data_IF_187662359259
#
_entry.id   IF_187662359259
#
_cell.length_a   1.000
_cell.length_b   1.000
_cell.length_c   1.000
_cell.angle_alpha   90.00
_cell.angle_beta   90.00
_cell.angle_gamma   90.00
#
_symmetry.space_group_name_H-M   'P 1'
#
loop_
_entity.id
_entity.type
_entity.pdbx_description
1 polymer ?
#
# COMPACT_ATOMS: atom_id res chain seq x y z
N UNK A 1 22.86 5.16 3.64
CA UNK A 1 21.62 5.58 3.88
C UNK A 1 20.62 4.82 5.13
N UNK A 2 20.20 5.65 6.18
CA UNK A 2 19.33 5.24 6.96
C UNK A 2 17.85 5.93 6.14
N UNK A 3 16.86 4.78 6.27
CA UNK A 3 15.65 5.21 5.61
C UNK A 3 15.05 5.82 6.23
N UNK A 4 14.00 6.72 5.73
CA UNK A 4 13.32 8.13 6.33
C UNK A 4 12.00 6.83 7.08
N UNK A 5 10.78 7.51 7.48
CA UNK A 5 9.42 6.58 7.30
C UNK A 5 8.67 7.36 5.85
N UNK A 6 8.95 8.50 5.13
CA UNK A 6 8.47 8.57 4.12
C UNK A 6 9.19 7.21 3.20
N UNK A 7 10.11 7.33 3.03
CA UNK A 7 11.04 6.03 2.11
C UNK A 7 10.92 5.04 2.60
N UNK A 8 10.49 4.35 3.96
CA UNK A 8 10.01 2.90 4.30
C UNK A 8 8.45 2.81 3.72
N UNK A 9 7.43 4.09 3.36
CA UNK A 9 6.45 3.63 2.99
C UNK A 9 6.44 3.49 1.45
N UNK A 10 6.74 4.45 1.07
CA UNK A 10 7.49 3.85 -0.24
C UNK A 10 8.08 2.50 -0.78
N UNK A 11 8.94 2.06 0.28
CA UNK A 11 9.29 0.68 -0.41
C UNK A 11 8.18 -0.30 -0.34
N UNK A 12 7.11 0.02 0.94
CA UNK A 12 6.07 -0.79 1.18
C UNK A 12 4.88 -0.75 0.14
N UNK A 13 4.93 0.67 -0.45
CA UNK A 13 4.07 0.94 -1.61
C UNK A 13 4.22 0.08 -3.12
N UNK A 14 5.67 -0.05 -2.80
CA UNK A 14 6.17 -0.66 -4.08
C UNK A 14 5.81 -1.98 -4.22
N UNK A 15 5.92 -2.89 -2.74
CA UNK A 15 5.87 -4.30 -2.75
C UNK A 15 4.81 -4.56 -2.95
N UNK A 16 3.42 -3.54 -2.50
CA UNK A 16 2.19 -3.71 -2.51
C UNK A 16 1.62 -3.39 -4.19
N UNK A 17 1.83 -2.54 -4.60
CA UNK A 17 1.51 -2.28 -6.06
C UNK A 17 2.53 -3.35 -7.11
N UNK A 18 3.60 -3.27 -6.95
CA UNK A 18 4.32 -4.57 -7.85
C UNK A 18 4.71 -5.75 -7.86
N UNK A 19 3.95 -6.27 -6.60
CA UNK A 19 4.15 -8.10 -6.36
C UNK A 19 3.19 -8.58 -7.42
N UNK A 20 3.82 -9.33 -8.08
CA UNK A 20 3.13 -10.41 -8.73
C UNK A 20 2.02 -11.18 -7.60
N UNK A 21 0.84 -11.46 -7.93
CA UNK A 21 -0.29 -12.17 -6.66
C UNK A 21 0.37 -13.45 -7.69
N UNK A 22 0.39 -14.50 -7.03
CA UNK A 22 0.67 -16.20 -7.15
C UNK A 22 -0.44 -16.78 -6.52
N UNK A 23 0.18 -17.85 -5.29
CA UNK A 23 -0.62 -18.96 -5.01
C UNK A 23 -1.46 -17.69 -4.12
N UNK A 24 -0.46 -16.97 -3.40
CA UNK A 24 -1.26 -16.79 -1.85
C UNK A 24 -1.34 -15.01 -1.84
N UNK A 25 -2.09 -14.53 -1.44
CA UNK A 25 -2.28 -12.75 -0.96
C UNK A 25 -1.38 -12.71 0.43
N UNK A 26 -0.72 -11.24 0.07
CA UNK A 26 0.02 -10.95 1.03
C UNK A 26 -1.01 -10.31 1.84
N UNK A 27 -1.70 -9.90 2.66
CA UNK A 27 -2.63 -9.41 3.68
C UNK A 27 -1.11 -7.96 4.20
N UNK A 28 -0.40 -8.62 5.15
CA UNK A 28 0.52 -7.62 5.88
C UNK A 28 1.35 -6.68 4.49
N UNK A 29 1.06 -6.27 3.71
CA UNK A 29 1.15 -5.36 2.73
C UNK A 29 0.21 -4.38 2.94
N UNK A 30 -0.94 -4.91 2.59
CA UNK A 30 -2.42 -4.03 2.58
C UNK A 30 -2.51 -3.46 4.22
N UNK A 31 -1.84 -4.28 5.24
CA UNK A 31 -1.96 -4.30 6.84
C UNK A 31 -0.90 -2.76 6.72
N UNK A 32 -0.07 -3.07 6.67
CA UNK A 32 1.60 -1.64 5.85
C UNK A 32 0.87 -0.46 5.92
N UNK A 33 0.23 -0.96 4.62
CA UNK A 33 -0.71 0.71 4.15
C UNK A 33 -1.62 1.28 4.96
N UNK A 34 -2.43 0.73 5.55
CA UNK A 34 -3.22 1.07 6.52
C UNK A 34 -2.90 1.75 7.93
N UNK A 35 -1.49 1.44 8.36
CA UNK A 35 -0.39 1.86 9.03
C UNK A 35 0.10 3.08 9.27
N UNK A 36 0.49 3.12 7.90
CA UNK A 36 1.02 4.39 7.01
C UNK A 36 -0.15 5.44 7.52
N UNK A 37 -1.09 5.20 6.87
CA UNK A 37 -2.16 6.56 6.58
C UNK A 37 -2.88 6.36 8.24
N UNK A 38 -3.30 5.84 8.98
CA UNK A 38 -3.57 6.03 10.04
C UNK A 38 -2.66 6.87 10.84
N UNK A 39 -1.31 6.61 10.33
CA UNK A 39 -0.31 7.76 10.95
C UNK A 39 0.12 8.89 10.52
N UNK A 40 -0.62 9.56 9.20
CA UNK A 40 -0.33 10.53 8.71
C UNK A 40 0.92 10.40 8.22
N UNK A 41 1.69 9.18 8.09
CA UNK A 41 2.91 9.37 7.39
C UNK A 41 2.62 9.35 5.99
N UNK A 42 3.35 10.15 5.13
CA UNK A 42 3.42 10.95 3.51
C UNK A 42 4.12 9.99 2.80
N UNK A 43 3.91 9.29 1.56
CA UNK A 43 4.90 8.41 0.61
C UNK A 43 5.52 9.40 0.03
N UNK A 44 6.85 9.18 -0.26
CA UNK A 44 7.76 9.14 -1.00
C UNK A 44 7.53 8.90 -1.96
N UNK A 45 6.84 9.90 -3.10
CA UNK A 45 6.63 9.84 -4.42
C UNK A 45 8.12 9.59 -5.26
N UNK A 46 9.03 10.33 -4.78
CA UNK A 46 10.06 10.42 -5.60
C UNK A 46 10.65 9.10 -5.39
N UNK A 47 10.91 8.76 -4.52
CA UNK A 47 11.48 7.19 -3.86
C UNK A 47 11.06 5.93 -4.97
N UNK A 48 9.30 6.40 -4.70
CA UNK A 48 8.67 4.70 -5.09
C UNK A 48 8.60 5.17 -6.64
N UNK A 49 8.68 5.96 -7.02
CA UNK A 49 8.86 6.67 -9.20
C UNK A 49 10.18 5.26 -9.07
N UNK A 50 11.35 6.39 -8.59
CA UNK A 50 12.53 5.22 -8.68
C UNK A 50 12.49 3.79 -8.54
N UNK A 51 12.10 3.27 -7.80
CA UNK A 51 12.01 1.95 -7.21
C UNK A 51 11.20 1.19 -8.44
N UNK A 52 9.96 1.55 -8.87
CA UNK A 52 8.84 1.29 -9.82
C UNK A 52 10.20 1.13 -11.14
N UNK A 53 10.88 1.97 -11.36
CA UNK A 53 11.23 2.44 -12.81
C UNK A 53 12.61 1.34 -13.00
N UNK A 54 13.35 1.51 -11.90
CA UNK A 54 14.71 -0.06 -11.26
C UNK A 54 13.98 -1.42 -11.35
N UNK A 55 12.51 -1.33 -11.09
CA UNK A 55 11.76 -2.95 -11.21
C UNK A 55 11.17 -3.24 -12.59
N UNK A 56 11.23 -2.02 -13.55
CA UNK A 56 10.51 -2.25 -14.93
C UNK A 56 9.21 -1.70 -14.66
N UNK A 57 8.56 -1.51 -13.82
CA UNK A 57 7.12 -1.36 -13.29
C UNK A 57 6.31 -0.12 -14.22
N UNK A 58 7.61 0.93 -14.42
CA UNK A 58 6.83 2.30 -15.34
C UNK A 58 8.26 2.79 -15.75
N UNK A 59 7.76 3.17 -17.01
CA UNK A 59 8.71 4.17 -18.02
C UNK A 59 9.23 5.30 -17.43
N UNK A 60 10.50 5.42 -17.65
CA UNK A 60 11.50 7.08 -17.45
C UNK A 60 9.97 8.17 -17.94
N UNK A 61 9.77 8.02 -18.59
CA UNK A 61 8.62 9.28 -19.41
C UNK A 61 7.35 9.72 -18.61
N UNK A 62 7.12 8.64 -17.57
CA UNK A 62 6.08 8.47 -16.81
C UNK A 62 6.04 8.98 -15.75
N UNK A 63 4.94 10.28 -15.19
CA UNK A 63 4.85 10.55 -14.15
C UNK A 63 3.85 10.01 -13.22
N UNK A 64 4.75 9.57 -11.86
CA UNK A 64 3.79 9.22 -10.78
C UNK A 64 3.28 10.58 -9.57
N UNK A 65 2.04 10.83 -9.88
CA UNK A 65 1.17 11.40 -9.35
C UNK A 65 0.81 10.83 -7.94
N UNK A 66 -0.06 11.98 -7.41
CA UNK A 66 -1.39 11.42 -6.05
C UNK A 66 -2.30 10.18 -7.01
N UNK A 67 -2.50 11.07 -7.44
CA UNK A 67 -4.10 10.74 -8.68
C UNK A 67 -3.60 9.39 -9.73
N UNK A 68 -2.10 9.69 -9.74
CA UNK A 68 -1.97 7.62 -10.55
C UNK A 68 -1.75 6.75 -9.59
N UNK A 69 -0.86 6.87 -8.35
CA UNK A 69 -1.12 6.36 -7.24
C UNK A 69 -2.43 5.15 -6.88
N UNK A 70 -3.24 6.57 -6.95
CA UNK A 70 -4.69 5.88 -6.27
C UNK A 70 -4.74 5.21 -7.31
N UNK A 71 -4.99 5.69 -8.20
CA UNK A 71 -5.73 4.73 -9.22
C UNK A 71 -5.06 3.28 -9.65
N UNK A 72 -3.87 3.08 -8.99
CA UNK A 72 -3.02 2.17 -9.17
C UNK A 72 -3.24 1.13 -7.88
N UNK A 73 -3.03 1.81 -6.67
CA UNK A 73 -3.78 0.94 -6.06
C UNK A 73 -5.39 0.38 -5.67
N UNK A 74 -5.97 1.16 -6.44
CA UNK A 74 -7.42 1.17 -6.55
C UNK A 74 -7.89 0.24 -7.37
N UNK A 75 -6.90 -0.07 -8.57
CA UNK A 75 -6.92 -1.27 -9.94
C UNK A 75 -6.26 -2.66 -8.73
N UNK A 76 -5.15 -1.98 -7.86
CA UNK A 76 -4.82 -3.82 -7.11
C UNK A 76 -5.43 -4.06 -6.22
N UNK A 77 -6.55 -3.39 -5.76
CA UNK A 77 -7.47 -3.63 -4.57
C UNK A 77 -8.44 -4.50 -5.22
N UNK A 78 -9.04 -4.43 -6.53
CA UNK A 78 -9.76 -4.82 -7.23
C UNK A 78 -9.55 -6.24 -7.42
N UNK A 79 -8.17 -6.81 -7.65
CA UNK A 79 -7.23 -8.10 -7.70
C UNK A 79 -6.98 -9.05 -6.88
N UNK A 80 -7.75 -8.45 -5.61
CA UNK A 80 -7.69 -9.62 -4.49
C UNK A 80 -9.01 -9.30 -3.52
N UNK A 81 -8.38 -11.06 -3.13
CA UNK A 81 -9.77 -11.15 -2.46
C UNK A 81 -9.74 -10.74 -0.89
N UNK A 82 -10.00 -9.93 -0.03
CA UNK A 82 -9.45 -9.32 1.39
C UNK A 82 -10.26 -10.49 2.55
N UNK A 83 -10.91 -11.48 2.07
CA UNK A 83 -11.15 -12.74 2.86
C UNK A 83 -9.58 -13.35 2.88
N UNK A 84 -9.35 -13.62 1.75
CA UNK A 84 -7.77 -14.34 2.05
C UNK A 84 -6.21 -12.92 2.67
N UNK A 85 -6.72 -12.21 2.20
CA UNK A 85 -6.46 -10.95 2.61
C UNK A 85 -6.06 -11.28 4.36
N UNK A 86 -7.24 -11.05 4.81
CA UNK A 86 -7.31 -10.72 6.14
C UNK A 86 -6.48 -12.27 7.22
N UNK A 87 -6.73 -13.56 6.05
CA UNK A 87 -6.59 -15.01 6.56
C UNK A 87 -4.60 -14.78 6.86
N UNK A 88 -4.33 -14.10 5.87
CA UNK A 88 -2.62 -13.86 5.75
C UNK A 88 -2.15 -13.11 7.56
N UNK A 89 -3.09 -12.53 7.36
CA UNK A 89 -2.76 -11.40 8.93
C UNK A 89 -3.25 -11.71 10.23
N UNK A 90 -4.55 -12.55 10.28
CA UNK A 90 -5.33 -13.04 11.61
C UNK A 90 -3.87 -13.45 12.64
N UNK A 91 -3.02 -14.48 12.37
CA UNK A 91 -2.65 -15.12 13.04
C UNK A 91 -1.46 -14.40 13.76
N UNK A 92 -0.80 -12.94 13.28
CA UNK A 92 -0.08 -12.05 14.33
C UNK A 92 -0.88 -11.13 14.55
N UNK A 93 -2.17 -10.92 14.69
CA UNK A 93 -2.76 -9.76 15.61
C UNK A 93 -3.13 -10.53 17.07
N UNK A 94 -2.68 -9.81 18.06
CA UNK A 94 -2.58 -10.25 19.64
C UNK A 94 -3.97 -10.00 20.39
N UNK A 95 -4.37 -8.69 20.00
CA UNK A 95 -5.71 -8.08 20.94
C UNK A 95 -6.77 -8.11 19.41
N UNK A 96 -7.60 -7.67 20.84
CA UNK A 96 -9.26 -7.76 19.96
C UNK A 96 -9.30 -6.87 19.46
N UNK A 97 -9.24 -5.36 19.70
CA UNK A 97 -8.74 -4.10 18.49
C UNK A 97 -8.41 -4.42 17.44
N UNK A 98 -7.22 -5.18 17.25
CA UNK A 98 -6.60 -5.24 16.43
C UNK A 98 -7.61 -6.46 15.00
N UNK A 99 -8.12 -7.24 15.39
CA UNK A 99 -8.99 -7.92 15.06
C UNK A 99 -10.26 -7.19 14.44
N UNK A 100 -10.58 -6.53 15.47
CA UNK A 100 -11.77 -5.47 14.86
C UNK A 100 -11.32 -4.62 13.74
N UNK A 101 -9.96 -4.16 13.88
CA UNK A 101 -9.53 -3.04 12.63
C UNK A 101 -9.49 -4.03 11.23
N UNK A 102 -9.07 -5.09 11.77
CA UNK A 102 -8.96 -6.38 10.27
C UNK A 102 -10.70 -6.64 9.89
N UNK A 103 -11.83 -6.87 10.67
CA UNK A 103 -12.55 -7.03 10.32
C UNK A 103 -13.36 -5.75 9.32
N UNK A 104 -12.64 -4.64 9.09
CA UNK A 104 -13.29 -3.35 8.38
C UNK A 104 -13.35 -3.65 6.75
N UNK A 105 -12.04 -4.61 6.60
CA UNK A 105 -11.22 -4.84 5.46
C UNK A 105 -12.37 -5.47 4.50
N UNK A 106 -12.54 -3.99 3.11
CA UNK A 106 -13.39 -4.74 2.57
C UNK A 106 -13.50 -4.00 1.45
N UNK A 107 -13.40 -4.22 -0.22
CA UNK A 107 -13.24 -3.32 -1.49
C UNK A 107 -14.17 -1.96 -1.12
N UNK A 108 -15.19 -1.69 -0.61
CA UNK A 108 -15.65 -0.52 0.11
C UNK A 108 -15.23 0.69 0.68
N UNK A 109 -14.48 0.02 1.62
CA UNK A 109 -13.02 0.56 3.16
C UNK A 109 -12.12 1.18 1.96
N UNK A 110 -11.60 -0.11 1.04
CA UNK A 110 -9.90 0.44 0.92
C UNK A 110 -10.28 1.29 -0.28
N UNK A 111 -11.45 1.32 -1.16
CA UNK A 111 -11.46 1.93 -2.50
C UNK A 111 -12.69 3.14 -2.35
N UNK A 112 -13.57 3.58 -0.89
CA UNK A 112 -14.18 4.46 -0.41
C UNK A 112 -13.47 5.42 0.64
N UNK A 113 -12.96 4.72 1.29
CA UNK A 113 -12.26 5.65 2.26
C UNK A 113 -10.69 5.34 2.21
N UNK A 114 -10.05 4.73 2.50
CA UNK A 114 -8.67 4.19 3.02
C UNK A 114 -7.84 5.47 1.87
N UNK A 115 -7.94 4.74 0.58
CA UNK A 115 -7.21 5.11 -0.43
C UNK A 115 -6.93 6.57 -0.65
N UNK A 116 -8.26 7.60 -0.10
CA UNK A 116 -8.31 8.66 -0.27
C UNK A 116 -7.56 9.54 0.28
N UNK A 117 -7.56 9.03 1.86
CA UNK A 117 -6.51 9.41 2.75
C UNK A 117 -5.25 9.30 2.84
N UNK A 118 -4.79 9.11 1.85
CA UNK A 118 -3.22 8.46 1.72
C UNK A 118 -2.29 10.56 0.86
N UNK A 119 -1.72 10.80 2.22
CA UNK A 119 -0.81 11.60 2.18
C UNK A 119 0.66 11.54 0.91
N UNK A 120 0.85 12.13 0.08
CA UNK A 120 2.20 12.09 -0.84
C UNK A 120 3.07 13.03 -0.22
N UNK A 121 4.67 13.06 -0.39
CA UNK A 121 5.45 14.14 -0.44
C UNK A 121 6.17 13.80 -2.03
N UNK A 122 6.97 15.04 -2.75
CA UNK A 122 7.73 14.91 -3.29
C UNK A 122 8.97 15.53 -2.82
N UNK A 123 9.88 14.95 -2.12
CA UNK A 123 11.41 15.50 -1.34
C UNK A 123 12.25 15.27 -2.09
N UNK A 124 13.34 16.10 -2.23
CA UNK A 124 14.70 16.31 -3.13
C UNK A 124 15.74 15.79 -2.35
#
# INVERSE_FOLDING_TARGET
KTMTLPSLFAGKMHALLCRTIRTNIKGRDWYDLIWFVKNSIPCDLHYLKNKMLQTGHIDFSEALTKEKLVELISKKSKEIDFSLAKNDVEPFLKNSRQKDELSLWSDDFFNGYLIHEIDVQMDH
#
